data_IF_351910196757
#
_entry.id   IF_351910196757
#
_cell.length_a   1.000
_cell.length_b   1.000
_cell.length_c   1.000
_cell.angle_alpha   90.00
_cell.angle_beta   90.00
_cell.angle_gamma   90.00
#
_symmetry.space_group_name_H-M   'P 1'
#
loop_
_entity.id
_entity.type
_entity.pdbx_description
1 polymer ?
#
# COMPACT_ATOMS: atom_id res chain seq x y z
N UNK A 1 -13.16 36.14 23.60
CA UNK A 1 -13.42 36.25 24.92
C UNK A 1 -13.68 34.84 24.75
N UNK A 2 -12.85 33.69 25.28
CA UNK A 2 -13.12 32.53 25.43
C UNK A 2 -12.62 31.94 26.94
N UNK A 3 -12.66 32.44 28.16
CA UNK A 3 -11.77 31.89 29.32
C UNK A 3 -12.23 30.87 30.03
N UNK A 4 -13.69 30.85 29.33
CA UNK A 4 -14.24 29.73 30.33
C UNK A 4 -14.36 28.70 30.01
N UNK A 5 -13.25 28.07 28.99
CA UNK A 5 -13.28 26.66 28.58
C UNK A 5 -11.82 25.95 29.27
N UNK A 6 -11.03 26.60 30.37
CA UNK A 6 -10.05 25.70 31.39
C UNK A 6 -10.17 25.39 32.00
N UNK A 7 -11.16 26.00 33.02
CA UNK A 7 -11.42 25.26 34.34
C UNK A 7 -12.29 23.79 34.37
N UNK A 8 -13.33 23.64 33.35
CA UNK A 8 -13.95 22.31 33.40
C UNK A 8 -13.51 21.23 32.89
N UNK A 9 -11.94 21.15 32.49
CA UNK A 9 -11.16 20.14 31.87
C UNK A 9 -10.90 18.78 32.90
N UNK A 10 -10.59 17.87 32.44
CA UNK A 10 -10.40 16.82 33.44
C UNK A 10 -8.87 16.99 33.92
N UNK A 11 -8.52 16.48 34.79
CA UNK A 11 -6.92 16.91 35.39
C UNK A 11 -6.02 16.38 34.65
N UNK A 12 -6.06 15.14 33.92
CA UNK A 12 -5.03 14.46 32.93
C UNK A 12 -4.97 15.22 31.57
N UNK A 13 -6.25 16.34 30.97
CA UNK A 13 -6.31 16.85 29.95
C UNK A 13 -5.10 18.07 30.40
N UNK A 14 -5.69 18.61 31.38
CA UNK A 14 -4.61 19.46 32.21
C UNK A 14 -3.28 19.33 32.24
N UNK A 15 -3.17 18.28 32.24
CA UNK A 15 -1.11 17.81 32.58
C UNK A 15 -0.85 17.84 30.75
N UNK A 16 -1.75 17.12 30.06
CA UNK A 16 -1.40 17.32 28.43
C UNK A 16 -1.29 18.15 28.09
N UNK A 17 -2.26 19.13 28.04
CA UNK A 17 -2.10 20.55 27.56
C UNK A 17 -0.47 21.21 28.44
N UNK A 18 -0.08 20.75 29.54
CA UNK A 18 0.98 21.78 30.32
C UNK A 18 2.38 20.91 29.24
N UNK A 19 2.27 19.65 29.43
CA UNK A 19 3.22 19.02 28.56
C UNK A 19 3.51 19.56 26.86
N UNK A 20 2.58 19.55 25.80
CA UNK A 20 2.42 20.51 24.86
C UNK A 20 3.05 21.47 25.41
N UNK A 21 2.55 22.17 26.16
CA UNK A 21 3.18 24.00 25.95
C UNK A 21 4.73 23.75 26.49
N UNK A 22 5.09 22.94 27.70
CA UNK A 22 6.60 22.86 27.77
C UNK A 22 7.46 22.52 26.89
N UNK A 23 6.95 21.63 25.50
CA UNK A 23 7.55 21.33 24.24
C UNK A 23 7.58 22.63 23.28
N UNK A 24 6.96 23.25 23.66
CA UNK A 24 7.07 25.08 22.79
C UNK A 24 5.73 24.62 21.74
N UNK A 25 5.02 23.80 21.70
CA UNK A 25 3.26 23.64 20.94
C UNK A 25 2.56 24.68 21.76
N UNK A 26 2.16 25.30 21.66
CA UNK A 26 1.30 26.55 21.49
C UNK A 26 -0.14 26.18 21.05
N UNK A 27 0.27 26.54 19.22
CA UNK A 27 -1.16 25.68 18.49
C UNK A 27 -1.32 24.32 18.22
N UNK A 28 -2.54 23.92 18.20
CA UNK A 28 -2.92 22.25 18.80
C UNK A 28 -3.99 22.44 18.20
N UNK A 29 -4.74 21.39 17.65
CA UNK A 29 -6.12 20.97 17.35
C UNK A 29 -6.90 20.37 18.82
N UNK A 30 -7.82 20.77 19.09
CA UNK A 30 -8.56 20.09 20.21
C UNK A 30 -8.41 18.75 20.60
N UNK A 31 -8.55 17.86 19.21
CA UNK A 31 -8.53 16.79 19.17
C UNK A 31 -7.43 15.63 19.78
N UNK A 32 -6.26 16.69 19.32
CA UNK A 32 -4.70 16.20 20.25
C UNK A 32 -5.17 15.88 21.52
N UNK A 33 -5.46 16.71 22.34
CA UNK A 33 -5.70 16.21 23.96
C UNK A 33 -6.20 15.11 24.55
N UNK A 34 -7.17 14.83 23.55
CA UNK A 34 -8.36 13.48 23.44
C UNK A 34 -7.67 12.26 22.88
N UNK A 35 -6.49 12.12 21.87
CA UNK A 35 -6.05 11.43 21.01
C UNK A 35 -4.72 11.21 22.02
N UNK A 36 -4.02 11.76 22.77
CA UNK A 36 -2.68 11.80 24.07
C UNK A 36 -3.63 11.14 24.85
N UNK A 37 -4.64 11.43 25.64
CA UNK A 37 -5.24 10.90 26.71
C UNK A 37 -5.30 8.71 25.96
N UNK A 38 -6.36 8.91 24.98
CA UNK A 38 -6.49 7.98 24.22
C UNK A 38 -5.14 6.75 24.48
N UNK A 39 -4.30 7.34 23.88
CA UNK A 39 -3.05 6.45 23.54
C UNK A 39 -1.94 6.02 24.85
N UNK A 40 -2.16 7.36 26.12
CA UNK A 40 -2.06 6.97 27.13
C UNK A 40 -2.39 5.99 28.11
N UNK A 41 -4.01 6.36 28.21
CA UNK A 41 -4.52 4.88 28.84
C UNK A 41 -4.22 3.52 28.27
N UNK A 42 -4.49 3.46 26.98
CA UNK A 42 -3.86 2.37 26.43
C UNK A 42 -2.88 1.92 26.31
N UNK A 43 -1.81 2.55 26.53
CA UNK A 43 -0.36 2.23 26.67
C UNK A 43 -0.03 2.00 27.89
N UNK A 44 -0.41 2.31 29.07
CA UNK A 44 -0.56 1.96 30.58
C UNK A 44 -1.18 0.70 30.88
N UNK A 45 -2.73 0.44 30.09
CA UNK A 45 -3.76 -0.89 30.48
C UNK A 45 -2.59 -1.64 29.53
N UNK A 46 -1.74 -1.54 28.26
CA UNK A 46 -0.78 -2.74 27.65
C UNK A 46 0.17 -3.13 28.48
N UNK A 47 0.81 -2.20 28.86
CA UNK A 47 1.24 -2.56 29.84
C UNK A 47 1.72 -2.99 31.46
N UNK A 48 0.51 -2.64 32.31
CA UNK A 48 0.01 -3.06 33.45
C UNK A 48 -0.16 -4.71 33.16
N UNK A 49 -1.25 -4.99 32.27
CA UNK A 49 -1.79 -6.32 31.87
C UNK A 49 -0.37 -7.20 31.63
N UNK A 50 0.61 -6.57 30.47
CA UNK A 50 2.13 -7.78 30.20
C UNK A 50 2.32 -8.01 31.45
N UNK A 51 2.38 -6.54 32.46
CA UNK A 51 3.45 -7.11 34.19
C UNK A 51 2.47 -7.49 34.95
N UNK A 52 1.09 -8.00 35.38
CA UNK A 52 0.28 -8.82 35.71
C UNK A 52 0.87 -10.13 35.07
N UNK A 53 1.24 -10.77 34.08
CA UNK A 53 1.45 -11.87 33.57
C UNK A 53 2.51 -12.33 34.32
N UNK A 54 3.78 -11.36 34.47
CA UNK A 54 4.66 -11.42 34.89
C UNK A 54 4.70 -12.04 36.34
N UNK A 55 3.75 -10.90 36.67
CA UNK A 55 3.53 -11.11 38.14
C UNK A 55 3.34 -12.51 38.77
N UNK A 56 2.27 -12.92 38.13
CA UNK A 56 1.59 -14.14 37.85
C UNK A 56 2.84 -15.51 38.05
N UNK A 57 3.29 -15.56 36.68
CA UNK A 57 4.31 -16.38 36.08
C UNK A 57 5.01 -16.79 36.94
N UNK A 58 5.96 -15.13 38.16
CA UNK A 58 6.60 -15.72 39.05
C UNK A 58 5.96 -15.81 40.56
N UNK A 59 4.31 -15.90 40.71
CA UNK A 59 3.81 -16.52 41.16
C UNK A 59 3.99 -15.80 42.76
N UNK A 60 3.94 -14.04 42.35
CA UNK A 60 3.36 -12.82 43.04
C UNK A 60 2.30 -12.82 43.14
N UNK A 61 1.49 -11.99 44.59
CA UNK A 61 0.27 -11.70 44.63
C UNK A 61 0.24 -9.75 44.45
N UNK A 62 1.36 -9.21 43.92
CA UNK A 62 1.31 -8.07 43.21
C UNK A 62 2.57 -7.30 42.68
N UNK A 63 2.09 -6.81 41.62
CA UNK A 63 3.21 -6.51 40.62
C UNK A 63 4.34 -5.31 40.92
N UNK A 64 5.64 -6.30 40.84
CA UNK A 64 6.43 -5.11 41.31
C UNK A 64 7.37 -4.65 40.49
N UNK A 65 8.20 -3.44 40.75
CA UNK A 65 8.75 -2.70 40.05
C UNK A 65 9.47 -3.03 38.45
N UNK A 66 9.94 -4.32 38.58
CA UNK A 66 10.89 -5.22 37.66
C UNK A 66 9.50 -5.95 37.10
N UNK A 67 8.63 -6.09 37.02
CA UNK A 67 7.59 -6.33 36.06
C UNK A 67 7.27 -5.72 35.37
N UNK A 68 7.07 -4.26 35.69
CA UNK A 68 6.61 -3.13 34.78
C UNK A 68 7.97 -2.81 34.09
N UNK A 69 9.27 -2.92 34.68
CA UNK A 69 10.37 -2.80 33.76
C UNK A 69 10.33 -3.84 32.63
N UNK A 70 10.25 -5.18 33.00
CA UNK A 70 10.40 -6.26 31.95
C UNK A 70 9.27 -5.74 30.79
N UNK A 71 7.81 -5.59 31.33
CA UNK A 71 6.96 -5.22 30.26
C UNK A 71 7.05 -4.01 29.46
N UNK A 72 7.55 -2.92 29.87
CA UNK A 72 8.01 -1.98 29.22
C UNK A 72 9.46 -1.83 27.67
N UNK A 73 10.07 -2.78 28.71
CA UNK A 73 11.78 -3.66 27.58
C UNK A 73 10.88 -4.67 26.57
N UNK A 74 10.17 -5.60 26.79
CA UNK A 74 9.14 -6.52 25.87
C UNK A 74 8.94 -5.52 25.09
N UNK A 75 7.69 -4.55 25.61
CA UNK A 75 7.08 -3.66 24.35
C UNK A 75 7.96 -2.81 23.86
N UNK A 76 8.46 -1.99 23.85
CA UNK A 76 9.94 -0.95 23.51
C UNK A 76 10.54 -1.71 22.28
N UNK A 77 10.79 -3.41 22.52
CA UNK A 77 11.91 -3.45 21.38
C UNK A 77 10.93 -3.60 19.73
N UNK A 78 9.71 -4.24 19.68
CA UNK A 78 8.92 -3.78 19.12
C UNK A 78 8.30 -2.83 18.53
N UNK A 79 7.83 -1.88 19.60
CA UNK A 79 6.67 -0.38 19.30
C UNK A 79 7.73 0.58 18.58
N UNK A 80 8.64 0.71 18.95
CA UNK A 80 9.64 2.27 18.94
C UNK A 80 10.88 1.71 18.33
N UNK A 81 11.34 1.99 16.93
CA UNK A 81 12.35 2.18 15.96
C UNK A 81 13.46 3.15 16.72
N UNK A 82 14.25 2.32 17.39
CA UNK A 82 15.39 3.29 17.73
C UNK A 82 16.64 3.66 16.79
N UNK A 83 17.25 4.82 16.52
CA UNK A 83 17.98 5.18 15.57
C UNK A 83 19.01 4.00 15.54
N UNK A 84 19.19 3.18 14.32
CA UNK A 84 20.09 2.66 14.80
C UNK A 84 21.27 2.91 14.80
N UNK A 85 22.54 1.57 15.52
CA UNK A 85 23.75 2.30 16.48
C UNK A 85 24.74 2.91 14.73
N UNK A 86 25.60 4.18 15.10
CA UNK A 86 26.36 4.85 14.45
C UNK A 86 27.68 3.72 14.13
N UNK A 87 27.69 2.88 15.16
CA UNK A 87 29.22 1.64 14.15
C UNK A 87 28.20 0.76 13.08
N UNK A 88 26.53 0.76 13.10
CA UNK A 88 26.42 -0.12 12.10
C UNK A 88 26.08 0.78 10.91
N UNK A 89 25.34 2.00 11.08
CA UNK A 89 25.48 2.66 9.82
C UNK A 89 27.04 3.07 9.25
N UNK A 90 27.98 3.00 9.68
CA UNK A 90 29.33 3.46 9.37
C UNK A 90 30.12 1.96 8.74
N UNK A 91 29.41 0.63 9.39
CA UNK A 91 29.84 -0.29 8.62
C UNK A 91 28.64 -0.54 7.01
N UNK A 92 27.92 0.13 6.63
CA UNK A 92 26.96 -0.14 5.76
C UNK A 92 26.96 0.87 4.75
N UNK A 93 27.19 2.28 5.62
CA UNK A 93 28.23 3.00 5.03
C UNK A 93 29.41 2.85 4.02
N UNK A 94 30.17 2.22 5.05
CA UNK A 94 31.63 1.50 4.34
C UNK A 94 31.34 0.67 3.22
N UNK A 95 30.41 -0.38 3.46
CA UNK A 95 29.86 -1.20 1.97
C UNK A 95 28.86 -1.16 1.04
N UNK A 96 28.96 0.51 0.90
CA UNK A 96 28.12 1.08 0.11
C UNK A 96 28.81 1.93 -0.32
N UNK A 97 29.96 2.70 -0.14
CA UNK A 97 31.02 3.42 -0.68
C UNK A 97 32.15 3.31 -1.52
N UNK A 98 32.51 1.63 -0.97
CA UNK A 98 32.98 0.60 -1.54
C UNK A 98 33.12 0.57 -3.25
N UNK A 99 31.39 0.61 -3.57
CA UNK A 99 31.26 0.77 -4.57
C UNK A 99 31.72 2.35 -5.40
N UNK A 100 32.58 2.32 -6.56
CA UNK A 100 32.70 3.80 -7.62
C UNK A 100 31.07 4.20 -7.87
N UNK A 101 31.65 5.38 -7.55
CA UNK A 101 29.93 5.87 -8.86
C UNK A 101 29.97 5.50 -10.53
N UNK A 102 29.02 5.88 -10.50
CA UNK A 102 28.51 5.34 -12.00
C UNK A 102 29.25 6.41 -12.95
N UNK A 103 30.19 6.01 -13.74
CA UNK A 103 30.49 7.16 -15.08
C UNK A 103 29.87 8.14 -15.25
N UNK A 104 29.66 9.57 -15.17
CA UNK A 104 28.88 10.31 -15.01
C UNK A 104 28.25 10.28 -16.95
N UNK A 105 26.91 9.54 -16.94
CA UNK A 105 26.20 10.06 -18.12
C UNK A 105 26.47 11.31 -18.83
N UNK A 106 27.33 11.17 -19.63
CA UNK A 106 27.61 12.58 -20.34
C UNK A 106 26.19 12.89 -21.42
N UNK A 107 25.19 13.46 -20.76
CA UNK A 107 23.74 14.19 -21.57
C UNK A 107 23.23 15.60 -20.72
N UNK A 108 22.79 15.89 -21.93
CA UNK A 108 22.05 17.19 -20.58
C UNK A 108 20.98 16.69 -20.77
N UNK A 109 20.57 16.44 -19.34
CA UNK A 109 19.43 16.44 -19.09
C UNK A 109 19.13 14.82 -17.33
N UNK A 110 18.44 14.68 -17.02
CA UNK A 110 18.25 13.37 -15.75
C UNK A 110 18.23 12.23 -16.64
N UNK A 111 18.97 11.62 -16.26
CA UNK A 111 19.05 10.25 -16.66
C UNK A 111 17.86 9.45 -16.25
N UNK A 112 17.14 8.78 -17.59
CA UNK A 112 16.03 7.83 -17.12
C UNK A 112 17.08 6.19 -16.21
N UNK A 113 16.14 5.82 -16.00
CA UNK A 113 16.57 4.01 -15.96
C UNK A 113 16.41 3.31 -17.15
N UNK A 114 16.61 2.08 -17.35
CA UNK A 114 15.87 1.38 -18.56
C UNK A 114 14.66 1.55 -18.48
N UNK A 115 14.11 1.10 -19.92
CA UNK A 115 12.68 1.57 -20.20
C UNK A 115 11.68 0.37 -18.97
N UNK A 116 12.37 -1.13 -19.03
CA UNK A 116 12.02 -1.53 -18.40
C UNK A 116 11.79 -1.60 -16.76
N UNK A 117 12.68 -0.56 -16.62
CA UNK A 117 12.70 -0.30 -15.19
C UNK A 117 11.67 1.25 -14.83
N UNK A 118 11.56 1.17 -15.92
CA UNK A 118 10.80 2.87 -15.99
C UNK A 118 9.18 2.82 -16.05
N UNK A 119 8.32 3.34 -14.89
CA UNK A 119 6.97 3.60 -15.06
C UNK A 119 5.80 4.30 -15.38
N UNK A 120 6.89 4.80 -16.95
CA UNK A 120 5.74 5.75 -17.78
C UNK A 120 5.20 4.85 -18.87
N UNK A 121 5.53 3.73 -18.71
CA UNK A 121 4.20 3.23 -19.72
C UNK A 121 2.87 2.62 -18.30
N UNK A 122 1.66 2.76 -19.39
CA UNK A 122 0.43 2.19 -18.05
C UNK A 122 0.48 0.83 -18.07
N UNK A 123 0.59 0.58 -16.77
CA UNK A 123 0.66 -0.58 -16.11
C UNK A 123 -0.45 -1.79 -16.05
N UNK A 124 -2.19 -0.25 -16.50
CA UNK A 124 -3.21 -1.05 -16.52
C UNK A 124 -4.03 -0.91 -18.03
N UNK A 125 -4.76 -1.94 -18.59
CA UNK A 125 -5.49 -2.17 -19.19
C UNK A 125 -7.18 -2.36 -19.45
N UNK A 126 -7.73 -1.25 -19.66
CA UNK A 126 -9.03 -1.31 -19.98
C UNK A 126 -9.27 -2.25 -20.46
N UNK A 127 -10.69 -3.03 -19.67
CA UNK A 127 -11.33 -3.99 -20.37
C UNK A 127 -12.96 -3.25 -20.99
N UNK A 128 -12.63 -2.31 -21.61
CA UNK A 128 -13.66 -1.91 -22.51
C UNK A 128 -14.31 -3.19 -23.34
N UNK A 129 -15.07 -3.62 -22.48
CA UNK A 129 -15.97 -4.37 -23.13
C UNK A 129 -16.80 -3.80 -24.78
N UNK A 130 -16.53 -4.51 -26.10
CA UNK A 130 -16.96 -3.83 -27.04
C UNK A 130 -18.41 -4.69 -27.13
N UNK A 131 -19.76 -3.55 -26.41
CA UNK A 131 -20.40 -3.57 -27.46
C UNK A 131 -21.16 -3.78 -28.70
N UNK A 132 -21.35 -5.28 -29.19
CA UNK A 132 -21.59 -5.12 -30.24
C UNK A 132 -22.59 -4.50 -30.74
N UNK A 133 -22.50 -3.17 -31.35
CA UNK A 133 -24.09 -2.34 -31.63
C UNK A 133 -24.48 -3.69 -33.29
N UNK A 134 -25.25 -4.50 -32.72
CA UNK A 134 -26.32 -4.75 -33.88
C UNK A 134 -26.69 -4.13 -34.56
N UNK A 135 -26.25 -4.03 -36.07
CA UNK A 135 -27.06 -3.10 -36.91
C UNK A 135 -28.55 -3.54 -37.33
N UNK A 136 -29.55 -2.53 -36.77
CA UNK A 136 -30.76 -2.77 -38.36
C UNK A 136 -30.78 -2.87 -39.02
N UNK A 137 -31.92 -4.29 -39.64
CA UNK A 137 -31.47 -4.33 -40.99
C UNK A 137 -32.66 -3.16 -41.55
N UNK A 138 -32.14 -2.41 -42.62
CA UNK A 138 -33.21 -1.71 -43.08
C UNK A 138 -33.50 -2.35 -44.12
N UNK A 139 -35.37 -2.91 -44.29
CA UNK A 139 -35.93 -3.66 -45.31
C UNK A 139 -36.13 -2.77 -46.78
N UNK A 140 -35.95 -2.98 -47.77
CA UNK A 140 -36.39 -3.10 -49.13
C UNK A 140 -37.37 -4.32 -49.75
N UNK A 141 -38.20 -3.72 -50.04
CA UNK A 141 -39.22 -4.31 -51.30
C UNK A 141 -39.57 -4.32 -52.58
N UNK A 142 -39.32 -4.89 -53.78
CA UNK A 142 -39.65 -6.38 -54.03
C UNK A 142 -39.50 -6.73 -55.37
N UNK A 143 -39.62 -7.40 -55.97
CA UNK A 143 -39.55 -8.12 -57.46
C UNK A 143 -39.28 -9.22 -57.48
N UNK A 144 -39.49 -10.40 -58.29
CA UNK A 144 -39.83 -11.32 -58.86
C UNK A 144 -39.17 -12.23 -59.89
N UNK A 145 -38.54 -13.22 -59.65
CA UNK A 145 -38.71 -14.38 -61.17
C UNK A 145 -37.67 -15.70 -61.13
N UNK A 146 -38.63 -17.11 -60.28
CA UNK A 146 -38.13 -18.35 -60.91
C UNK A 146 -36.81 -18.77 -60.83
N UNK A 147 -36.79 -20.28 -59.77
CA UNK A 147 -35.96 -21.41 -59.20
C UNK A 147 -35.71 -22.09 -60.78
N UNK A 148 -34.55 -23.67 -60.37
CA UNK A 148 -34.37 -23.30 -59.84
C UNK A 148 -32.59 -24.37 -59.89
N UNK A 149 -32.00 -24.53 -58.38
CA UNK A 149 -30.84 -24.97 -58.06
C UNK A 149 -30.15 -26.63 -59.15
N UNK A 150 -28.84 -27.47 -59.54
CA UNK A 150 -28.23 -27.03 -57.79
C UNK A 150 -26.42 -27.42 -58.43
N UNK A 151 -25.57 -26.98 -57.72
CA UNK A 151 -24.21 -27.03 -56.88
C UNK A 151 -23.17 -27.77 -58.06
N UNK A 152 -21.96 -27.89 -56.99
CA UNK A 152 -21.12 -27.40 -56.81
C UNK A 152 -19.51 -27.28 -57.23
N UNK A 153 -18.92 -26.83 -56.25
CA UNK A 153 -17.42 -27.44 -56.87
C UNK A 153 -16.06 -26.86 -57.47
N UNK A 154 -14.96 -26.17 -56.99
CA UNK A 154 -13.91 -26.57 -56.74
C UNK A 154 -12.75 -25.08 -56.49
N UNK A 155 -11.95 -25.60 -55.22
CA UNK A 155 -10.75 -24.70 -54.66
C UNK A 155 -9.81 -25.14 -56.14
N UNK A 156 -8.58 -24.41 -56.20
CA UNK A 156 -7.85 -24.99 -55.70
C UNK A 156 -6.74 -23.83 -55.35
N UNK A 157 -5.82 -24.26 -54.19
CA UNK A 157 -4.77 -23.46 -53.33
C UNK A 157 -3.87 -22.84 -54.20
N UNK A 158 -3.17 -22.06 -53.62
CA UNK A 158 -1.55 -21.98 -53.96
C UNK A 158 -1.10 -20.81 -52.75
N UNK A 159 -0.01 -21.47 -51.96
CA UNK A 159 0.42 -21.66 -50.62
C UNK A 159 1.50 -21.03 -51.04
N UNK A 160 2.31 -20.36 -50.01
CA UNK A 160 3.63 -20.32 -49.75
C UNK A 160 3.90 -20.10 -48.29
N UNK A 161 4.69 -21.05 -47.49
CA UNK A 161 4.91 -21.35 -46.57
C UNK A 161 6.21 -20.83 -45.72
N UNK A 162 6.53 -20.74 -44.30
CA UNK A 162 7.69 -21.15 -43.11
C UNK A 162 8.44 -19.39 -42.69
N UNK A 163 8.70 -19.70 -41.59
CA UNK A 163 8.50 -20.24 -40.44
C UNK A 163 9.30 -19.14 -39.40
N UNK A 164 8.21 -18.84 -38.23
CA UNK A 164 8.43 -19.67 -36.66
C UNK A 164 9.07 -19.78 -36.37
N UNK A 165 9.59 -19.04 -35.03
CA UNK A 165 9.84 -19.73 -33.55
C UNK A 165 9.47 -18.43 -32.72
N UNK A 166 8.89 -19.24 -31.75
CA UNK A 166 8.01 -18.24 -30.55
C UNK A 166 9.18 -17.91 -29.61
N UNK A 167 8.76 -16.31 -28.79
CA UNK A 167 9.48 -15.71 -27.97
C UNK A 167 8.42 -16.02 -26.99
N UNK A 168 8.56 -16.45 -25.63
CA UNK A 168 7.97 -17.11 -24.55
C UNK A 168 7.27 -15.70 -23.96
N UNK A 169 6.30 -15.35 -23.37
CA UNK A 169 5.25 -14.42 -22.51
C UNK A 169 6.00 -14.62 -21.03
N UNK A 170 6.03 -13.64 -20.51
CA UNK A 170 6.47 -13.66 -18.83
C UNK A 170 4.75 -13.97 -18.04
N UNK A 171 5.44 -14.52 -16.94
CA UNK A 171 3.83 -15.00 -16.45
C UNK A 171 2.92 -13.84 -16.04
N UNK A 172 1.74 -14.06 -16.88
CA UNK A 172 0.54 -13.09 -16.60
C UNK A 172 -0.14 -13.28 -15.44
N UNK A 173 0.30 -12.78 -14.07
CA UNK A 173 -0.33 -13.18 -13.00
C UNK A 173 -1.88 -12.26 -12.69
N UNK A 174 -3.04 -12.66 -12.92
CA UNK A 174 -4.45 -11.87 -12.53
C UNK A 174 -5.09 -12.81 -11.98
N UNK A 175 -5.48 -11.46 -11.36
CA UNK A 175 -6.38 -11.53 -10.39
C UNK A 175 -8.27 -11.44 -10.74
N UNK A 176 -9.23 -12.08 -10.21
CA UNK A 176 -10.30 -12.07 -10.85
C UNK A 176 -11.17 -10.98 -9.93
N UNK A 177 -11.40 -10.15 -10.68
CA UNK A 177 -12.61 -9.06 -10.17
C UNK A 177 -13.58 -9.68 -10.10
N UNK A 178 -14.13 -9.31 -8.61
CA UNK A 178 -15.54 -10.11 -8.23
C UNK A 178 -16.62 -9.23 -8.83
N UNK A 179 -17.48 -9.62 -9.47
CA UNK A 179 -18.81 -9.04 -9.94
C UNK A 179 -19.66 -8.69 -9.40
N UNK A 180 -19.65 -7.04 -9.07
CA UNK A 180 -20.83 -6.40 -8.39
C UNK A 180 -21.52 -6.84 -8.88
N UNK A 181 -22.05 -7.19 -7.66
CA UNK A 181 -23.90 -7.63 -7.16
C UNK A 181 -24.72 -6.65 -7.60
N UNK A 182 -25.55 -6.50 -8.36
CA UNK A 182 -26.42 -5.00 -8.25
C UNK A 182 -27.50 -4.91 -6.79
N UNK A 183 -27.48 -3.85 -7.00
CA UNK A 183 -28.49 -3.51 -5.49
C UNK A 183 -29.83 -3.57 -5.22
#
# INVERSE_FOLDING_TARGET
MAEGGEEDLPRDAKIVKTLLKSTGVDDYEPRVVHQFLELWYRYVVDVLTDAQVYSEHAGKASIDSDDIKLAIQSKVNFSFSQPPPREVLLELARNRNKIPLPKSIAGSGVPLPPEQDTLINPNYQLAIAKKQTSQPEETEEDEESADPNPAPNKNPSLSHEKTDVPQGTPDRVSFPLGAKRPR
#
